data_IF_717144490171
#
_entry.id   IF_717144490171
#
_cell.length_a   1.000
_cell.length_b   1.000
_cell.length_c   1.000
_cell.angle_alpha   90.00
_cell.angle_beta   90.00
_cell.angle_gamma   90.00
#
_symmetry.space_group_name_H-M   'P 1'
#
loop_
_entity.id
_entity.type
_entity.pdbx_description
1 polymer ?
#
# COMPACT_ATOMS: atom_id res chain seq x y z
N UNK A 1 -14.74 1.22 11.36
CA UNK A 1 -13.69 1.58 12.02
C UNK A 1 -12.67 0.71 11.24
N UNK A 2 -11.59 1.04 10.33
CA UNK A 2 -10.35 1.32 10.66
C UNK A 2 -9.67 2.18 10.24
N UNK A 3 -8.38 2.57 11.32
CA UNK A 3 -7.83 3.55 11.69
C UNK A 3 -7.18 3.94 10.41
N UNK A 4 -7.08 5.47 10.38
CA UNK A 4 -6.15 6.09 9.38
C UNK A 4 -4.28 6.07 9.86
N UNK A 5 -3.69 5.99 9.14
CA UNK A 5 -2.35 6.33 9.06
C UNK A 5 -1.65 7.54 9.74
N UNK A 6 -0.98 7.42 10.90
CA UNK A 6 -0.41 8.54 11.94
C UNK A 6 0.69 8.97 10.66
N UNK A 7 0.51 10.25 10.49
CA UNK A 7 1.88 11.35 9.84
C UNK A 7 3.06 11.13 10.66
N UNK A 8 4.17 10.71 10.43
CA UNK A 8 5.31 11.05 10.63
C UNK A 8 6.28 12.54 10.40
N UNK A 9 6.32 12.92 11.47
CA UNK A 9 6.99 13.73 11.95
C UNK A 9 8.43 14.34 11.65
N UNK A 10 8.99 15.16 10.98
CA UNK A 10 10.57 15.03 10.53
C UNK A 10 11.20 15.28 11.63
N UNK A 11 12.59 14.65 12.07
CA UNK A 11 13.35 14.82 13.05
C UNK A 11 14.06 16.24 13.09
N UNK A 12 14.31 17.40 14.17
CA UNK A 12 14.74 18.27 14.30
C UNK A 12 16.01 17.94 14.96
N UNK A 13 16.61 18.26 14.19
CA UNK A 13 18.91 18.07 14.60
C UNK A 13 19.38 19.62 14.36
N UNK A 14 18.47 20.68 14.91
CA UNK A 14 19.33 21.72 14.64
C UNK A 14 20.30 21.94 15.76
N UNK A 15 21.46 21.72 15.14
CA UNK A 15 23.29 22.71 15.69
C UNK A 15 23.02 23.23 16.93
N UNK A 16 23.80 22.90 17.57
CA UNK A 16 24.50 23.69 18.82
C UNK A 16 26.02 23.85 18.70
N UNK A 17 26.21 25.27 18.48
CA UNK A 17 27.37 25.95 18.21
C UNK A 17 27.61 26.90 20.02
N UNK A 18 28.74 26.96 20.06
CA UNK A 18 29.40 27.91 21.10
C UNK A 18 30.94 27.57 21.28
N UNK A 19 31.92 28.06 21.17
CA UNK A 19 32.97 28.12 21.43
C UNK A 19 33.86 28.79 22.81
N UNK A 20 34.29 28.10 23.02
CA UNK A 20 35.69 28.34 23.85
C UNK A 20 35.76 29.81 24.93
N UNK A 21 36.12 29.38 26.36
CA UNK A 21 36.69 29.90 27.25
C UNK A 21 38.53 29.58 27.62
N UNK A 22 39.33 29.91 27.53
CA UNK A 22 41.19 29.76 27.57
C UNK A 22 41.58 28.78 28.53
N UNK A 23 42.26 28.19 28.45
CA UNK A 23 43.66 28.46 29.71
C UNK A 23 44.87 27.83 28.64
N UNK A 24 45.63 28.31 29.14
CA UNK A 24 46.85 27.72 28.09
C UNK A 24 48.18 27.07 28.18
N UNK A 25 48.50 26.58 27.22
CA UNK A 25 50.39 26.73 26.90
C UNK A 25 50.95 25.73 26.16
N UNK A 26 51.06 25.33 25.13
CA UNK A 26 52.16 24.92 24.51
C UNK A 26 52.67 26.04 23.48
N UNK A 27 54.27 26.56 23.66
CA UNK A 27 54.45 26.92 22.22
C UNK A 27 55.24 26.26 21.42
N UNK A 28 55.22 26.58 20.27
CA UNK A 28 56.21 26.05 19.06
C UNK A 28 56.42 27.27 17.77
N UNK A 29 57.57 27.08 17.63
CA UNK A 29 57.93 28.60 16.84
C UNK A 29 57.80 27.86 15.29
N UNK A 30 57.77 28.94 14.61
CA UNK A 30 58.64 29.06 13.22
C UNK A 30 57.76 29.70 11.71
N UNK A 31 58.23 30.99 12.26
CA UNK A 31 57.99 31.88 11.00
C UNK A 31 57.75 31.39 9.54
N UNK A 32 56.95 31.68 8.51
CA UNK A 32 57.23 32.15 6.71
C UNK A 32 56.09 33.04 6.97
N UNK A 33 56.13 34.59 6.30
CA UNK A 33 55.42 35.08 5.47
C UNK A 33 55.45 34.54 3.81
N UNK A 34 54.34 34.78 3.08
CA UNK A 34 54.22 34.78 1.71
C UNK A 34 53.00 35.27 1.55
N UNK A 35 53.11 36.77 0.75
CA UNK A 35 52.16 37.92 0.53
C UNK A 35 52.16 37.23 -1.28
N UNK A 36 51.19 36.60 -1.77
CA UNK A 36 51.36 36.85 -3.36
C UNK A 36 49.89 36.33 -3.56
N UNK A 37 48.93 37.29 -4.04
CA UNK A 37 48.86 38.05 -5.23
C UNK A 37 47.79 36.89 -6.23
N UNK A 38 46.30 37.26 -6.16
CA UNK A 38 45.83 37.57 -7.32
C UNK A 38 45.89 36.48 -8.18
N UNK A 39 45.44 34.89 -8.41
CA UNK A 39 44.94 34.18 -9.57
C UNK A 39 43.81 33.29 -9.34
N UNK A 40 42.86 33.43 -8.53
CA UNK A 40 42.27 32.22 -8.53
C UNK A 40 40.71 31.81 -9.30
N UNK A 41 40.66 32.98 -10.26
CA UNK A 41 39.76 32.83 -11.82
C UNK A 41 39.68 31.88 -11.99
N UNK A 42 40.88 30.96 -12.56
CA UNK A 42 41.20 30.20 -13.09
C UNK A 42 41.26 28.39 -12.48
N UNK A 43 41.67 28.14 -11.18
CA UNK A 43 40.97 27.40 -10.61
C UNK A 43 39.46 27.04 -9.69
N UNK A 44 38.39 28.32 -10.05
CA UNK A 44 37.34 28.66 -9.53
C UNK A 44 36.42 27.83 -11.07
N UNK A 45 37.33 28.33 -12.18
CA UNK A 45 36.87 27.96 -13.74
C UNK A 45 36.84 27.07 -13.75
N UNK A 46 38.13 25.77 -12.96
CA UNK A 46 38.40 24.35 -12.96
C UNK A 46 37.60 24.05 -12.65
N UNK A 47 36.73 24.24 -11.15
CA UNK A 47 36.12 23.47 -10.63
C UNK A 47 34.63 23.35 -10.94
N UNK A 48 34.45 24.49 -11.67
CA UNK A 48 33.00 24.88 -12.20
C UNK A 48 32.67 23.79 -13.42
N UNK A 49 33.77 23.57 -14.24
CA UNK A 49 33.73 22.45 -15.62
C UNK A 49 34.11 20.95 -14.82
N UNK A 50 34.43 20.62 -13.77
CA UNK A 50 34.24 19.34 -13.00
C UNK A 50 32.96 19.20 -12.52
N UNK A 51 32.14 20.29 -12.02
CA UNK A 51 30.90 20.05 -11.12
C UNK A 51 30.32 19.96 -12.28
N UNK A 52 30.15 20.59 -13.63
CA UNK A 52 29.16 20.38 -14.30
C UNK A 52 29.14 19.22 -15.35
N UNK A 53 30.83 18.68 -15.69
CA UNK A 53 30.64 17.19 -15.55
C UNK A 53 30.44 16.45 -14.57
N UNK A 54 30.27 16.70 -13.23
CA UNK A 54 29.93 15.44 -12.43
C UNK A 54 27.97 15.84 -12.29
N UNK A 55 27.63 16.79 -12.58
CA UNK A 55 26.07 17.20 -12.77
C UNK A 55 25.56 16.46 -13.81
N UNK A 56 26.20 16.69 -15.14
CA UNK A 56 26.24 16.02 -16.23
C UNK A 56 26.08 14.40 -16.10
N UNK A 57 27.33 13.74 -15.73
CA UNK A 57 26.83 12.23 -15.33
C UNK A 57 26.05 12.17 -14.62
N UNK A 58 25.74 12.65 -13.17
CA UNK A 58 24.39 11.74 -12.22
C UNK A 58 23.26 12.17 -13.17
N UNK A 59 22.72 13.33 -14.08
CA UNK A 59 21.70 13.22 -14.33
C UNK A 59 21.78 12.13 -14.91
N UNK A 60 22.83 11.83 -16.29
CA UNK A 60 22.25 10.74 -16.87
C UNK A 60 22.42 9.22 -16.33
N UNK A 61 22.61 9.14 -15.11
CA UNK A 61 22.69 7.92 -14.43
C UNK A 61 21.38 8.00 -13.54
N UNK A 62 20.66 8.84 -13.10
CA UNK A 62 19.70 9.21 -12.67
C UNK A 62 18.15 8.92 -13.26
N UNK A 63 18.84 9.27 -14.20
CA UNK A 63 17.32 9.01 -15.75
C UNK A 63 17.39 7.55 -16.01
N UNK A 64 18.88 6.93 -15.97
CA UNK A 64 18.68 5.44 -16.11
C UNK A 64 18.23 4.51 -14.92
N UNK A 65 18.35 5.58 -13.55
CA UNK A 65 17.61 4.45 -12.75
C UNK A 65 16.14 5.10 -12.09
N UNK A 66 15.47 5.88 -12.62
CA UNK A 66 14.35 6.24 -12.78
C UNK A 66 13.30 5.57 -14.26
N UNK A 67 14.25 5.41 -14.93
CA UNK A 67 13.37 4.54 -15.95
C UNK A 67 13.51 2.90 -15.66
N UNK A 68 14.39 2.79 -15.29
CA UNK A 68 14.28 1.24 -14.41
C UNK A 68 13.54 1.07 -13.24
N UNK A 69 13.14 2.30 -12.55
CA UNK A 69 12.13 2.09 -11.24
C UNK A 69 10.96 1.87 -11.89
N UNK A 70 10.52 2.46 -12.81
CA UNK A 70 9.38 3.00 -13.40
C UNK A 70 8.98 1.70 -14.10
N UNK A 71 9.86 1.18 -15.13
CA UNK A 71 9.66 0.03 -15.58
C UNK A 71 8.93 -1.66 -14.15
N UNK A 72 10.17 -1.17 -13.09
CA UNK A 72 9.93 -2.38 -11.75
C UNK A 72 8.08 -1.75 -11.35
N UNK A 73 8.16 -0.92 -11.03
CA UNK A 73 6.76 -0.57 -10.56
C UNK A 73 5.80 -0.39 -11.46
N UNK A 74 5.64 -0.63 -12.87
CA UNK A 74 4.75 -0.93 -14.20
C UNK A 74 4.32 -2.36 -14.04
N UNK A 75 5.34 -3.10 -14.10
CA UNK A 75 5.61 -4.37 -13.68
C UNK A 75 5.09 -5.00 -12.53
N UNK A 76 5.32 -4.32 -11.20
CA UNK A 76 4.63 -5.24 -10.33
C UNK A 76 3.17 -4.45 -10.31
N UNK A 77 2.52 -3.27 -10.38
CA UNK A 77 1.15 -2.66 -10.70
C UNK A 77 0.50 -3.47 -11.82
N UNK A 78 1.07 -4.33 -12.65
CA UNK A 78 0.16 -5.20 -13.90
C UNK A 78 0.36 -6.64 -12.90
N UNK A 79 1.46 -7.03 -12.25
CA UNK A 79 1.22 -8.65 -11.72
C UNK A 79 0.24 -8.21 -10.76
N UNK A 80 0.09 -6.90 -9.93
CA UNK A 80 -1.26 -7.14 -8.73
C UNK A 80 -2.78 -6.70 -9.65
N UNK A 81 -2.50 -6.62 -10.80
CA UNK A 81 -4.26 -6.28 -11.58
C UNK A 81 -4.49 -7.56 -11.93
N UNK A 82 -3.19 -8.55 -12.45
CA UNK A 82 -3.17 -9.89 -13.00
C UNK A 82 -3.85 -10.63 -11.69
N UNK A 83 -3.32 -10.19 -10.28
CA UNK A 83 -3.75 -11.33 -9.59
C UNK A 83 -4.60 -11.44 -8.44
N UNK A 84 -5.10 -10.00 -8.62
CA UNK A 84 -6.31 -8.88 -8.38
C UNK A 84 -7.18 -9.65 -8.63
N UNK A 85 -7.41 -9.83 -10.10
CA UNK A 85 -8.58 -10.03 -10.75
C UNK A 85 -9.18 -11.48 -11.08
N UNK A 86 -9.95 -11.78 -10.14
CA UNK A 86 -10.82 -13.67 -10.31
C UNK A 86 -11.24 -13.68 -11.44
N UNK A 87 -11.66 -12.52 -12.73
CA UNK A 87 -12.18 -13.00 -13.84
C UNK A 87 -10.95 -12.97 -15.02
N UNK A 88 -9.86 -12.93 -14.50
CA UNK A 88 -8.89 -12.72 -15.39
C UNK A 88 -7.97 -14.48 -15.47
N UNK A 89 -7.87 -14.65 -13.89
CA UNK A 89 -7.46 -16.01 -13.64
C UNK A 89 -8.02 -17.28 -13.73
N UNK A 90 -9.34 -17.13 -14.43
CA UNK A 90 -10.21 -17.75 -14.97
C UNK A 90 -10.34 -18.01 -16.19
N UNK A 91 -9.30 -17.27 -17.25
CA UNK A 91 -9.37 -17.60 -18.93
C UNK A 91 -8.02 -18.51 -19.39
N UNK A 92 -7.42 -19.26 -18.51
CA UNK A 92 -6.24 -19.72 -19.35
C UNK A 92 -6.61 -21.14 -19.83
N UNK A 93 -7.31 -22.16 -18.65
CA UNK A 93 -7.22 -23.03 -19.22
C UNK A 93 -8.25 -23.99 -18.09
N UNK A 94 -9.70 -23.26 -18.11
CA UNK A 94 -11.08 -24.23 -18.04
C UNK A 94 -12.04 -24.43 -18.74
N UNK A 95 -12.43 -25.33 -19.52
CA UNK A 95 -14.05 -25.96 -20.44
C UNK A 95 -14.72 -25.28 -19.57
N UNK A 96 -15.23 -24.27 -20.14
CA UNK A 96 -16.51 -23.57 -19.00
C UNK A 96 -17.62 -24.78 -19.16
N UNK A 97 -17.69 -26.12 -19.56
CA UNK A 97 -18.01 -26.96 -19.01
C UNK A 97 -18.00 -27.31 -17.82
N UNK A 98 -19.31 -26.75 -17.12
CA UNK A 98 -19.89 -26.77 -15.94
C UNK A 98 -20.05 -28.41 -15.57
N UNK A 99 -18.84 -29.02 -14.64
CA UNK A 99 -18.49 -30.46 -14.04
C UNK A 99 -20.45 -30.96 -13.62
N UNK A 100 -20.74 -31.69 -14.40
CA UNK A 100 -22.06 -32.11 -13.92
C UNK A 100 -22.44 -32.27 -12.22
N UNK A 101 -23.13 -31.08 -11.41
CA UNK A 101 -22.89 -31.37 -10.75
C UNK A 101 -23.46 -33.03 -9.40
N UNK A 102 -23.63 -32.99 -8.77
CA UNK A 102 -24.22 -34.66 -8.13
C UNK A 102 -25.84 -34.23 -7.48
N UNK A 103 -25.98 -32.98 -7.47
CA UNK A 103 -27.46 -32.10 -7.86
C UNK A 103 -28.25 -32.06 -9.32
N UNK A 104 -27.90 -32.48 -10.29
CA UNK A 104 -28.21 -32.57 -11.39
C UNK A 104 -29.16 -33.46 -11.79
N UNK A 105 -29.12 -34.19 -11.14
CA UNK A 105 -30.20 -35.69 -11.14
C UNK A 105 -31.26 -35.25 -10.31
N UNK A 106 -31.18 -34.16 -9.82
CA UNK A 106 -32.80 -34.37 -8.91
C UNK A 106 -33.82 -33.69 -9.62
N UNK A 107 -34.78 -34.69 -9.86
CA UNK A 107 -35.97 -33.91 -10.33
C UNK A 107 -36.83 -32.97 -9.70
N UNK A 108 -36.46 -32.54 -8.39
CA UNK A 108 -37.36 -31.41 -8.16
C UNK A 108 -35.85 -30.39 -7.74
N UNK A 109 -35.86 -29.35 -8.42
CA UNK A 109 -35.24 -28.51 -8.14
C UNK A 109 -35.94 -27.10 -7.53
N UNK A 110 -35.24 -26.03 -6.57
CA UNK A 110 -35.83 -24.88 -6.10
C UNK A 110 -36.78 -24.96 -5.11
N UNK A 111 -37.39 -25.91 -4.88
CA UNK A 111 -38.88 -26.14 -4.16
C UNK A 111 -39.42 -24.90 -3.30
N UNK A 112 -38.00 -24.16 -2.73
CA UNK A 112 -38.45 -23.32 -1.56
C UNK A 112 -38.30 -21.47 -2.07
N UNK A 113 -37.86 -21.51 -3.16
CA UNK A 113 -37.59 -20.59 -3.84
C UNK A 113 -38.24 -19.45 -3.37
N UNK A 114 -39.33 -19.50 -3.33
CA UNK A 114 -40.29 -18.20 -3.07
C UNK A 114 -41.18 -18.35 -1.39
N UNK A 115 -40.86 -19.00 -1.07
CA UNK A 115 -41.59 -19.68 0.33
C UNK A 115 -40.57 -18.62 1.80
N UNK A 116 -41.52 -17.36 1.98
CA UNK A 116 -40.66 -17.18 3.07
C UNK A 116 -40.89 -17.85 4.52
N UNK A 117 -39.72 -17.94 4.96
CA UNK A 117 -39.88 -18.88 6.47
C UNK A 117 -39.74 -18.02 7.83
N UNK A 118 -40.39 -16.50 7.29
CA UNK A 118 -40.61 -15.89 8.28
C UNK A 118 -42.21 -15.85 8.86
N UNK A 119 -42.10 -16.23 9.78
CA UNK A 119 -44.00 -16.91 10.03
C UNK A 119 -44.59 -15.07 9.88
N UNK A 120 -45.78 -15.05 9.42
CA UNK A 120 -46.41 -13.97 9.11
C UNK A 120 -47.04 -13.52 10.63
N UNK A 121 -46.59 -12.18 10.72
CA UNK A 121 -47.31 -11.53 12.11
C UNK A 121 -48.54 -11.50 11.91
N UNK A 122 -49.18 -11.65 11.92
CA UNK A 122 -50.86 -11.83 12.20
C UNK A 122 -51.56 -12.29 13.53
N UNK A 123 -52.59 -11.37 14.09
CA UNK A 123 -53.16 -11.76 15.31
C UNK A 123 -54.25 -12.38 14.72
N UNK A 124 -55.01 -13.19 15.17
CA UNK A 124 -56.15 -13.88 15.05
C UNK A 124 -56.98 -14.14 15.85
N UNK A 125 -57.90 -13.33 16.25
CA UNK A 125 -58.85 -13.64 17.82
C UNK A 125 -59.73 -15.06 17.65
N UNK A 126 -58.97 -15.87 18.05
CA UNK A 126 -59.42 -17.52 17.54
C UNK A 126 -58.59 -18.09 18.42
N UNK A 127 -58.62 -18.78 19.62
CA UNK A 127 -57.57 -19.28 19.97
C UNK A 127 -57.42 -20.81 19.68
N UNK A 128 -58.18 -21.46 18.38
CA UNK A 128 -57.76 -22.86 18.10
C UNK A 128 -57.18 -22.66 16.76
N UNK A 129 -57.19 -21.33 15.72
CA UNK A 129 -56.47 -21.00 14.69
C UNK A 129 -55.34 -20.27 14.55
N UNK A 130 -55.44 -19.59 15.99
CA UNK A 130 -54.07 -18.77 15.98
C UNK A 130 -52.78 -20.19 15.79
N UNK A 131 -51.94 -18.93 15.27
CA UNK A 131 -50.29 -19.67 14.66
C UNK A 131 -49.96 -20.06 16.22
N UNK A 132 -50.13 -19.47 17.30
CA UNK A 132 -49.80 -20.19 18.93
C UNK A 132 -50.33 -21.57 18.93
N UNK A 133 -51.67 -21.81 18.63
CA UNK A 133 -52.35 -23.21 18.47
C UNK A 133 -51.71 -24.23 18.10
N UNK A 134 -51.57 -23.77 16.72
CA UNK A 134 -51.19 -24.52 15.83
C UNK A 134 -49.88 -25.22 15.97
N UNK A 135 -48.67 -24.44 16.30
CA UNK A 135 -47.15 -24.27 17.19
C UNK A 135 -47.63 -25.70 18.00
N UNK A 136 -48.32 -25.12 19.46
CA UNK A 136 -48.68 -26.24 20.14
C UNK A 136 -49.09 -27.33 20.17
N UNK A 137 -49.64 -27.69 19.16
CA UNK A 137 -50.55 -28.97 18.44
C UNK A 137 -48.94 -29.49 17.97
N UNK A 138 -48.88 -29.22 16.71
CA UNK A 138 -47.43 -29.79 16.13
C UNK A 138 -46.41 -30.22 17.24
N UNK A 139 -46.01 -29.04 18.20
CA UNK A 139 -45.06 -29.55 18.93
C UNK A 139 -45.52 -30.77 20.24
N UNK A 140 -46.90 -30.95 20.37
CA UNK A 140 -47.26 -31.76 22.01
C UNK A 140 -47.91 -33.16 21.16
N UNK A 141 -48.51 -32.84 20.14
CA UNK A 141 -49.37 -33.68 19.53
C UNK A 141 -48.65 -34.38 18.80
N UNK A 142 -48.68 -35.69 17.97
CA UNK A 142 -47.64 -36.50 16.89
C UNK A 142 -48.98 -36.75 16.35
#
# INVERSE_FOLDING_TARGET
MPLLPFLGTPDTWLVGLINSHSRSNDNNDSDASTDDDSDDEDETAQLLRELEKIKRERAEEEQRKEEQRQQLDAAQRSEQLLSGNPLLNLGGDQSFAVKRRWDDDVIFKNQARDVDDKPQKRFINDMLRSDFHRKFMNKYIR
#
